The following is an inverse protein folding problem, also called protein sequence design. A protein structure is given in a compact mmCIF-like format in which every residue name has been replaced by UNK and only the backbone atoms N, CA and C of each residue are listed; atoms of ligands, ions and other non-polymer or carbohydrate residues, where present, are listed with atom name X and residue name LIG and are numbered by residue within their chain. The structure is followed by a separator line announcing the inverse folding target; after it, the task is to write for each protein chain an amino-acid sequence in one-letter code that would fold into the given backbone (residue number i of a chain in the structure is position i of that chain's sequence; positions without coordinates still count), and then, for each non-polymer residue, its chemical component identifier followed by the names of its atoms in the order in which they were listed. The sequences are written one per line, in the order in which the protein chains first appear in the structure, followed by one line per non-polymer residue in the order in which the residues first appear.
data_IF_756029720988
#
_entry.id   IF_756029720988
#
_cell.length_a   1.000
_cell.length_b   1.000
_cell.length_c   1.000
_cell.angle_alpha   90.00
_cell.angle_beta   90.00
_cell.angle_gamma   90.00
#
_symmetry.space_group_name_H-M   'P 1'
#
loop_
_entity.id
_entity.type
_entity.pdbx_description
1 polymer ?
#
# COMPACT_ATOMS: atom_id res chain seq x y z
N UNK A 1 -53.81 30.39 -13.56
CA UNK A 1 -53.96 31.62 -14.03
C UNK A 1 -53.29 32.63 -12.87
N UNK A 2 -52.46 33.47 -13.53
CA UNK A 2 -51.88 34.52 -13.11
C UNK A 2 -51.68 35.04 -11.70
N UNK A 3 -50.13 35.17 -11.28
CA UNK A 3 -49.41 36.72 -12.29
C UNK A 3 -49.80 37.75 -11.51
N UNK A 4 -49.10 39.33 -11.04
CA UNK A 4 -47.32 38.86 -11.13
C UNK A 4 -47.44 40.30 -10.59
N UNK A 5 -46.40 40.31 -9.62
CA UNK A 5 -45.33 41.45 -9.92
C UNK A 5 -45.38 42.51 -9.71
N UNK A 6 -44.89 43.61 -8.46
CA UNK A 6 -43.65 44.56 -8.95
C UNK A 6 -43.34 45.12 -8.16
N UNK A 7 -42.46 46.13 -7.32
CA UNK A 7 -41.12 45.94 -8.36
C UNK A 7 -39.96 46.78 -7.29
N UNK A 8 -38.94 46.79 -8.11
CA UNK A 8 -37.68 47.45 -8.43
C UNK A 8 -37.14 48.24 -7.17
N UNK A 9 -35.67 48.12 -6.44
CA UNK A 9 -34.83 48.76 -6.89
C UNK A 9 -33.29 48.48 -6.25
N UNK A 10 -32.63 48.87 -7.60
CA UNK A 10 -31.35 48.00 -7.99
C UNK A 10 -30.34 49.35 -8.01
N UNK A 11 -29.30 49.74 -7.45
CA UNK A 11 -28.04 50.73 -7.67
C UNK A 11 -27.08 49.93 -6.69
N UNK A 12 -25.86 50.11 -7.04
CA UNK A 12 -24.41 49.66 -6.83
C UNK A 12 -23.71 50.50 -5.87
N UNK A 13 -23.10 50.18 -5.49
CA UNK A 13 -21.35 50.78 -4.94
C UNK A 13 -20.67 49.63 -4.43
N UNK A 14 -19.14 49.90 -5.66
CA UNK A 14 -18.10 48.74 -5.35
C UNK A 14 -17.55 49.24 -4.19
N UNK A 15 -16.86 48.40 -2.99
CA UNK A 15 -15.62 48.03 -2.60
C UNK A 15 -14.75 47.19 -2.79
N UNK A 16 -13.89 47.10 -3.40
CA UNK A 16 -12.93 46.29 -3.70
C UNK A 16 -11.96 45.94 -2.03
N UNK A 17 -11.18 45.46 -2.01
CA UNK A 17 -10.36 45.00 -0.78
C UNK A 17 -11.15 44.13 0.61
N UNK A 18 -10.67 43.64 0.78
CA UNK A 18 -9.63 42.17 0.96
C UNK A 18 -9.94 41.21 1.26
N UNK A 19 -9.45 40.23 0.45
CA UNK A 19 -9.21 38.48 1.19
C UNK A 19 -8.05 38.40 1.68
N UNK A 20 -8.34 38.30 3.31
CA UNK A 20 -7.07 38.28 4.08
C UNK A 20 -6.78 36.50 3.82
N UNK A 21 -5.95 36.63 2.97
CA UNK A 21 -5.25 34.92 2.91
C UNK A 21 -4.32 34.77 4.18
N UNK A 22 -5.18 33.91 5.18
CA UNK A 22 -4.60 33.30 6.00
C UNK A 22 -3.50 32.71 5.95
N UNK A 23 -1.98 33.24 5.63
CA UNK A 23 -0.97 32.50 5.18
C UNK A 23 -0.94 31.07 5.88
N UNK A 24 -0.45 30.02 5.71
CA UNK A 24 -0.63 28.97 6.29
C UNK A 24 1.09 29.06 6.72
N UNK A 25 1.10 28.75 8.58
CA UNK A 25 1.77 28.38 9.40
C UNK A 25 0.96 27.19 10.67
N UNK A 26 -0.15 27.32 11.11
CA UNK A 26 -0.33 26.44 12.44
C UNK A 26 -1.02 25.46 12.13
N UNK A 27 -0.82 24.45 11.12
CA UNK A 27 -1.20 22.93 11.14
C UNK A 27 0.27 22.01 11.38
N UNK A 28 1.32 22.96 11.51
CA UNK A 28 2.93 22.19 11.97
C UNK A 28 2.56 22.66 13.48
N UNK A 29 1.98 23.60 14.15
CA UNK A 29 2.03 23.76 15.90
C UNK A 29 1.83 22.28 16.54
N UNK A 30 0.37 22.25 16.20
CA UNK A 30 -0.06 21.03 16.94
C UNK A 30 -0.04 19.13 16.35
N UNK A 31 0.35 19.29 14.71
CA UNK A 31 1.10 17.85 14.66
C UNK A 31 2.10 17.33 15.54
N UNK A 32 3.27 18.08 16.07
CA UNK A 32 3.82 17.84 17.39
C UNK A 32 3.43 16.91 18.48
N UNK A 33 2.64 17.58 19.08
CA UNK A 33 2.04 17.37 20.29
C UNK A 33 1.10 16.15 20.33
N UNK A 34 0.75 15.66 19.52
CA UNK A 34 -0.25 14.30 19.47
C UNK A 34 0.83 12.87 19.27
N UNK A 35 1.50 13.61 17.99
CA UNK A 35 2.90 12.52 18.36
C UNK A 35 3.86 12.45 19.86
N UNK A 36 3.66 13.15 20.54
CA UNK A 36 3.98 13.04 22.00
C UNK A 36 3.33 12.41 22.88
N UNK A 37 1.98 12.50 22.91
CA UNK A 37 1.01 12.04 24.05
C UNK A 37 0.85 10.18 23.15
N UNK A 38 1.31 10.03 22.38
CA UNK A 38 1.32 8.31 22.12
C UNK A 38 2.58 7.36 22.48
N UNK A 39 3.24 8.19 22.76
CA UNK A 39 4.72 8.49 23.54
C UNK A 39 4.55 6.32 24.07
N UNK A 40 5.10 5.83 23.71
CA UNK A 40 6.02 4.68 24.54
C UNK A 40 7.45 4.51 23.98
N UNK A 41 8.79 4.52 25.03
CA UNK A 41 9.67 4.43 25.21
C UNK A 41 9.96 3.10 24.29
N UNK A 42 9.92 2.34 23.47
CA UNK A 42 10.23 1.10 22.59
C UNK A 42 11.77 1.07 22.61
N UNK A 43 12.49 0.41 23.31
CA UNK A 43 13.94 -0.18 23.64
C UNK A 43 14.25 -0.90 22.69
N UNK A 44 15.06 -0.66 21.51
CA UNK A 44 15.45 -2.18 21.19
C UNK A 44 17.18 -1.63 21.31
N UNK A 45 18.06 -3.37 22.05
CA UNK A 45 19.60 -3.02 21.52
C UNK A 45 19.82 -2.79 20.37
N UNK A 46 20.79 -1.66 20.64
CA UNK A 46 21.67 -0.62 19.74
C UNK A 46 20.96 0.19 18.51
N UNK A 47 19.55 0.73 19.08
CA UNK A 47 19.13 2.27 18.62
C UNK A 47 18.30 3.03 19.13
N UNK A 48 18.72 4.41 20.16
CA UNK A 48 18.05 5.18 21.00
C UNK A 48 17.80 6.30 20.15
N UNK A 49 16.41 5.87 19.49
CA UNK A 49 15.79 7.17 18.56
C UNK A 49 15.24 8.46 19.07
N UNK A 50 15.59 9.33 18.91
CA UNK A 50 15.55 10.50 19.73
C UNK A 50 14.04 11.50 19.48
N UNK A 51 13.82 12.41 20.05
CA UNK A 51 12.75 13.25 19.00
C UNK A 51 13.14 13.58 17.90
N UNK A 52 14.07 13.96 17.93
CA UNK A 52 14.86 14.72 16.76
C UNK A 52 14.63 14.14 14.95
N UNK A 53 15.03 13.22 15.72
CA UNK A 53 14.97 11.87 15.04
C UNK A 53 13.73 11.61 14.14
N UNK A 54 12.31 11.42 14.93
CA UNK A 54 10.68 11.62 14.61
C UNK A 54 10.84 12.60 13.89
N UNK A 55 11.22 13.36 14.23
CA UNK A 55 11.09 15.64 13.70
C UNK A 55 11.55 15.02 12.42
N UNK A 56 12.69 14.86 12.03
CA UNK A 56 13.40 14.78 11.19
C UNK A 56 12.51 14.24 9.98
N UNK A 57 12.03 12.49 10.64
CA UNK A 57 11.52 11.49 9.35
C UNK A 57 10.49 12.17 9.28
N UNK A 58 9.52 12.72 9.84
CA UNK A 58 8.38 13.28 9.13
C UNK A 58 8.06 14.14 8.97
N UNK A 59 9.54 15.48 8.98
CA UNK A 59 9.44 16.08 8.14
C UNK A 59 9.84 16.18 6.75
N UNK A 60 10.19 14.88 5.90
CA UNK A 60 9.87 14.43 4.79
C UNK A 60 8.84 13.71 4.19
N UNK A 61 7.88 13.75 5.04
CA UNK A 61 6.54 13.71 4.69
C UNK A 61 5.20 14.70 4.64
N UNK A 62 4.05 14.38 3.37
CA UNK A 62 3.08 15.17 3.82
C UNK A 62 2.18 14.80 4.89
N UNK A 63 1.60 14.93 5.91
CA UNK A 63 0.95 14.90 6.97
C UNK A 63 -0.60 15.00 7.47
N UNK A 64 -1.48 14.64 7.40
CA UNK A 64 -2.65 14.96 7.79
C UNK A 64 -3.63 14.45 9.22
N UNK A 65 -3.91 15.19 10.07
CA UNK A 65 -4.86 15.13 11.13
C UNK A 65 -6.00 14.09 11.04
N UNK A 66 -6.51 13.66 9.61
CA UNK A 66 -7.34 12.65 9.69
C UNK A 66 -6.74 11.78 9.74
N UNK A 67 -7.00 10.33 10.81
CA UNK A 67 -6.82 9.05 10.61
C UNK A 67 -6.81 8.72 9.54
N UNK A 68 -7.84 8.41 8.92
CA UNK A 68 -8.06 8.05 7.24
C UNK A 68 -6.99 8.44 6.18
N UNK A 69 -6.57 9.82 6.37
CA UNK A 69 -5.81 9.70 4.95
C UNK A 69 -4.40 9.41 5.13
N UNK A 70 -4.07 8.85 4.06
CA UNK A 70 -2.95 8.40 3.77
C UNK A 70 -1.59 9.35 4.59
N UNK A 71 -0.35 9.56 5.27
CA UNK A 71 0.60 10.30 5.46
C UNK A 71 1.49 9.97 4.17
N UNK A 72 2.01 10.85 3.30
CA UNK A 72 2.34 10.54 1.73
C UNK A 72 4.14 10.63 2.05
N UNK A 73 5.04 9.83 1.73
CA UNK A 73 6.50 10.16 1.60
C UNK A 73 6.71 10.82 0.23
N UNK A 74 7.00 12.00 1.08
CA UNK A 74 7.79 13.31 -0.21
C UNK A 74 9.32 13.15 -1.10
N UNK A 75 9.78 11.91 -0.34
CA UNK A 75 11.35 12.15 -0.37
C UNK A 75 11.59 10.77 -1.34
N UNK A 76 12.98 10.16 -1.56
CA UNK A 76 13.50 8.89 -2.26
C UNK A 76 11.98 7.71 -2.55
N UNK A 77 12.27 7.20 -3.32
CA UNK A 77 11.55 5.86 -3.65
C UNK A 77 12.49 4.96 -4.40
N UNK A 78 12.34 3.68 -4.21
CA UNK A 78 12.67 2.88 -5.15
C UNK A 78 11.48 2.42 -6.32
N UNK A 79 11.87 1.49 -7.18
CA UNK A 79 11.79 1.37 -8.27
C UNK A 79 10.18 0.00 -8.45
N UNK A 80 9.80 0.15 -7.19
CA UNK A 80 8.74 -0.47 -6.59
C UNK A 80 8.07 0.73 -5.89
N UNK A 81 8.03 1.94 -5.84
CA UNK A 81 7.16 2.99 -5.68
C UNK A 81 7.45 3.01 -3.87
N UNK A 82 8.01 1.97 -3.21
CA UNK A 82 7.97 2.46 -1.83
C UNK A 82 9.22 3.45 -1.41
N UNK A 83 8.91 4.39 -0.42
CA UNK A 83 9.91 5.13 0.38
C UNK A 83 11.31 4.68 0.43
N UNK A 84 12.02 5.07 0.61
CA UNK A 84 13.12 4.64 1.82
C UNK A 84 13.98 5.80 1.69
N UNK A 85 14.82 6.03 3.07
CA UNK A 85 15.81 6.50 3.49
C UNK A 85 17.03 6.09 4.02
N UNK A 86 18.15 6.92 3.94
CA UNK A 86 18.86 6.51 4.83
C UNK A 86 19.60 7.47 6.13
N UNK A 87 19.20 6.43 7.24
CA UNK A 87 18.71 6.83 8.77
C UNK A 87 19.63 6.03 9.90
N UNK A 88 20.27 7.01 10.50
CA UNK A 88 22.07 6.33 10.99
C UNK A 88 22.76 5.31 10.30
N UNK A 89 23.25 5.50 8.78
CA UNK A 89 24.18 5.17 8.44
C UNK A 89 23.80 3.27 8.06
N UNK A 90 22.39 3.26 7.93
CA UNK A 90 21.34 2.32 7.41
C UNK A 90 20.94 2.75 6.34
N UNK A 91 20.56 2.30 5.19
CA UNK A 91 19.28 1.89 4.36
C UNK A 91 18.07 1.19 4.95
N UNK A 92 17.05 2.41 5.18
CA UNK A 92 15.60 2.23 5.68
C UNK A 92 14.35 1.92 4.77
N UNK A 93 13.29 1.07 4.51
CA UNK A 93 12.33 1.38 4.18
C UNK A 93 11.10 2.25 4.80
N UNK A 94 10.97 3.35 4.17
CA UNK A 94 10.12 4.66 4.76
C UNK A 94 8.84 3.86 5.71
N UNK A 95 8.01 3.14 5.17
CA UNK A 95 7.22 2.82 6.48
C UNK A 95 7.53 1.85 7.39
N UNK A 96 8.49 1.12 7.44
CA UNK A 96 9.19 0.35 8.41
C UNK A 96 9.81 1.33 9.23
N UNK A 97 10.51 2.03 8.77
CA UNK A 97 11.12 3.39 9.46
C UNK A 97 9.96 4.04 10.81
N UNK A 98 9.41 4.68 9.93
CA UNK A 98 7.80 5.12 10.79
C UNK A 98 7.40 3.93 11.72
N UNK A 99 7.20 2.81 11.39
CA UNK A 99 6.49 1.68 11.97
C UNK A 99 7.52 1.95 13.42
N UNK A 100 8.91 2.00 13.68
CA UNK A 100 9.97 1.58 13.94
C UNK A 100 9.73 2.74 15.30
N UNK A 101 9.52 4.29 14.45
CA UNK A 101 9.73 5.46 15.88
C UNK A 101 8.42 5.49 16.34
N UNK A 102 7.45 5.07 15.59
CA UNK A 102 6.25 4.99 16.81
C UNK A 102 6.03 4.09 17.48
N UNK A 103 5.95 2.83 17.23
CA UNK A 103 5.59 1.86 18.54
C UNK A 103 7.10 0.63 18.11
N UNK A 104 8.77 1.04 18.06
CA UNK A 104 9.53 -0.15 18.32
C UNK A 104 9.24 -1.24 17.17
N UNK A 105 10.59 -1.55 17.62
CA UNK A 105 11.00 -3.02 16.70
C UNK A 105 10.00 -3.64 15.98
N UNK A 106 9.89 -4.02 14.74
CA UNK A 106 9.43 -4.40 14.13
C UNK A 106 9.76 -5.80 14.54
N UNK A 107 8.45 -7.24 14.73
CA UNK A 107 9.07 -8.79 15.50
C UNK A 107 9.49 -9.23 14.28
N UNK A 108 10.23 -10.47 15.14
CA UNK A 108 11.04 -11.32 14.72
C UNK A 108 9.88 -12.26 13.50
N UNK A 109 10.42 -12.25 12.65
CA UNK A 109 9.77 -13.12 11.32
C UNK A 109 8.58 -12.09 10.64
N UNK A 110 8.22 -10.97 11.40
CA UNK A 110 7.18 -10.04 10.84
C UNK A 110 7.89 -9.14 9.96
N UNK A 111 6.73 -8.85 9.17
CA UNK A 111 6.62 -7.52 7.71
C UNK A 111 5.86 -6.77 8.12
N UNK A 112 6.06 -5.22 8.07
CA UNK A 112 4.80 -4.12 7.96
C UNK A 112 4.13 -4.27 6.37
N UNK A 113 2.84 -4.12 6.63
CA UNK A 113 1.83 -4.51 5.59
C UNK A 113 0.59 -3.20 5.70
N UNK A 114 0.85 -2.40 4.72
CA UNK A 114 -0.59 -1.49 4.43
C UNK A 114 -1.67 -1.64 4.49
N UNK A 115 -3.03 -1.10 5.47
CA UNK A 115 -4.10 -1.26 5.63
C UNK A 115 -4.69 -0.64 3.84
N UNK A 116 -3.97 0.28 3.69
CA UNK A 116 -4.52 1.37 2.58
C UNK A 116 -4.00 1.21 1.00
N UNK A 117 -2.92 0.33 0.61
CA UNK A 117 -2.75 0.11 -0.43
C UNK A 117 -1.85 0.94 -0.95
N UNK A 118 -1.63 2.02 -0.59
CA UNK A 118 -0.70 3.19 -0.90
C UNK A 118 0.60 2.84 -0.61
N UNK A 119 1.31 2.07 -1.21
CA UNK A 119 3.17 1.79 -1.22
C UNK A 119 4.15 3.27 -0.62
N UNK A 120 3.30 4.62 -0.76
CA UNK A 120 4.08 5.48 -0.84
C UNK A 120 3.66 6.12 1.27
N UNK A 121 2.78 4.99 1.96
CA UNK A 121 2.08 5.77 3.18
C UNK A 121 2.99 5.53 3.56
N UNK A 122 3.09 6.08 4.72
CA UNK A 122 4.27 6.09 5.96
C UNK A 122 3.14 6.49 7.32
N UNK A 123 1.90 6.78 7.39
CA UNK A 123 0.89 6.85 8.52
C UNK A 123 0.93 5.40 9.34
N UNK A 124 1.59 5.69 10.93
CA UNK A 124 1.55 4.40 11.25
C UNK A 124 0.13 3.73 11.68
N UNK A 125 -0.93 4.40 11.80
CA UNK A 125 -2.22 4.03 11.92
C UNK A 125 -2.99 3.62 10.70
N UNK A 126 -2.14 2.98 9.51
CA UNK A 126 -2.17 2.57 7.91
C UNK A 126 -1.14 1.24 8.01
N UNK A 127 -0.31 1.03 9.19
CA UNK A 127 0.58 -0.20 8.84
C UNK A 127 -0.02 -1.11 10.28
N UNK A 128 0.46 -1.82 9.77
CA UNK A 128 0.73 -3.43 10.82
C UNK A 128 1.54 -4.50 10.92
N UNK A 129 1.98 -4.75 11.14
CA UNK A 129 3.04 -6.34 11.74
C UNK A 129 2.10 -7.50 11.05
N UNK A 130 2.51 -8.20 10.24
CA UNK A 130 1.57 -9.44 9.49
C UNK A 130 2.77 -10.18 8.85
N UNK A 131 2.13 -11.57 8.85
CA UNK A 131 3.20 -12.49 8.04
C UNK A 131 2.85 -12.46 6.39
N UNK A 132 4.17 -13.09 6.25
CA UNK A 132 3.93 -13.11 4.21
C UNK A 132 2.67 -13.62 3.72
N UNK A 133 2.08 -14.87 4.66
CA UNK A 133 0.73 -15.16 4.10
C UNK A 133 -0.44 -14.37 4.58
N UNK A 134 -0.40 -13.92 5.41
CA UNK A 134 -1.61 -12.47 5.54
C UNK A 134 -1.63 -11.38 4.60
N UNK A 135 -0.19 -11.05 4.08
CA UNK A 135 0.19 -10.06 3.32
C UNK A 135 -0.40 -10.45 1.74
N UNK A 136 0.10 -11.81 1.47
CA UNK A 136 -0.74 -12.83 0.15
C UNK A 136 -1.86 -12.92 -0.07
N UNK A 137 -2.79 -13.16 0.78
CA UNK A 137 -4.33 -12.93 1.15
C UNK A 137 -4.83 -12.13 0.90
N UNK A 138 -4.00 -11.11 1.98
CA UNK A 138 -4.57 -9.56 1.89
C UNK A 138 -4.57 -8.90 -0.30
N UNK A 139 -3.71 -9.70 -0.66
CA UNK A 139 -3.51 -8.98 -2.00
C UNK A 139 -4.64 -9.80 -3.05
N UNK A 140 -4.61 -11.25 -2.40
CA UNK A 140 -5.69 -11.70 -3.26
C UNK A 140 -7.43 -11.55 -2.98
N UNK A 141 -7.54 -10.75 -1.83
CA UNK A 141 -8.89 -10.81 -1.23
C UNK A 141 -9.42 -9.14 -1.99
N UNK A 142 -7.91 -8.32 -1.85
CA UNK A 142 -8.44 -6.54 -2.74
C UNK A 142 -8.04 -7.12 -4.40
N UNK A 143 -8.18 -8.31 -4.99
CA UNK A 143 -8.11 -8.30 -6.31
C UNK A 143 -7.15 -7.60 -6.95
N UNK A 144 -5.49 -7.60 -5.44
CA UNK A 144 -4.46 -7.13 -6.67
C UNK A 144 -3.60 -8.54 -7.53
N UNK A 145 -3.97 -9.39 -7.12
CA UNK A 145 -3.51 -10.69 -7.48
C UNK A 145 -3.63 -10.66 -9.27
N UNK A 146 -2.80 -11.08 -9.79
CA UNK A 146 -2.69 -11.58 -11.32
C UNK A 146 -2.34 -12.98 -11.29
N UNK A 147 -3.91 -13.67 -11.48
CA UNK A 147 -3.74 -15.36 -11.77
C UNK A 147 -3.37 -15.65 -13.48
N UNK A 148 -2.76 -16.96 -13.30
CA UNK A 148 -2.92 -17.81 -14.29
C UNK A 148 -2.50 -16.88 -15.37
N UNK A 149 -2.73 -16.31 -16.84
CA UNK A 149 -2.62 -15.65 -17.91
C UNK A 149 -2.49 -14.17 -17.62
N UNK A 150 -2.60 -13.60 -16.79
CA UNK A 150 -2.33 -12.45 -16.21
C UNK A 150 -1.39 -12.27 -15.52
N UNK A 151 -0.44 -13.31 -15.43
CA UNK A 151 0.80 -13.16 -15.10
C UNK A 151 1.99 -13.48 -16.21
N UNK A 152 2.78 -12.60 -16.58
CA UNK A 152 3.65 -12.18 -17.15
C UNK A 152 4.91 -13.29 -17.27
N UNK A 153 5.12 -14.36 -16.27
CA UNK A 153 5.74 -15.17 -16.19
C UNK A 153 5.19 -16.51 -16.32
N UNK A 154 3.62 -16.61 -16.45
CA UNK A 154 3.17 -17.71 -16.83
C UNK A 154 3.38 -18.09 -18.19
N UNK A 155 3.41 -20.00 -18.11
CA UNK A 155 3.61 -20.85 -19.45
C UNK A 155 3.03 -21.39 -19.85
N UNK A 156 1.25 -21.28 -19.23
CA UNK A 156 0.22 -22.08 -19.78
C UNK A 156 -0.66 -20.83 -20.52
N UNK A 157 -1.60 -21.32 -20.68
CA UNK A 157 -3.01 -20.77 -20.79
C UNK A 157 -3.99 -21.15 -20.11
N UNK A 158 -5.46 -20.24 -20.25
CA UNK A 158 -6.25 -21.37 -20.03
C UNK A 158 -7.15 -22.28 -20.43
N UNK A 159 -6.64 -21.94 -21.78
CA UNK A 159 -6.91 -23.15 -23.03
C UNK A 159 -5.88 -24.06 -23.25
N UNK A 160 -4.72 -24.45 -22.95
CA UNK A 160 -4.01 -25.19 -22.66
C UNK A 160 -4.11 -25.60 -21.27
N UNK A 161 -4.30 -25.34 -20.57
CA UNK A 161 -4.85 -25.50 -18.86
C UNK A 161 -6.13 -26.48 -19.38
N UNK A 162 -7.54 -26.59 -19.63
CA UNK A 162 -8.53 -27.09 -20.25
C UNK A 162 -8.11 -28.21 -21.16
N UNK A 163 -7.26 -28.34 -21.60
CA UNK A 163 -6.82 -29.42 -22.49
C UNK A 163 -5.85 -29.93 -21.63
N UNK A 164 -5.08 -29.85 -20.89
CA UNK A 164 -4.02 -30.13 -20.19
C UNK A 164 -5.34 -31.17 -19.30
N UNK A 165 -6.36 -30.70 -18.47
CA UNK A 165 -7.20 -31.39 -17.88
C UNK A 165 -8.02 -32.51 -18.28
N UNK A 166 -8.22 -32.17 -19.36
CA UNK A 166 -9.60 -33.17 -20.47
C UNK A 166 -8.29 -34.32 -20.36
N UNK A 167 -7.17 -34.20 -21.00
CA UNK A 167 -6.03 -35.25 -21.55
C UNK A 167 -5.42 -35.65 -20.41
N UNK A 168 -5.26 -35.72 -19.45
CA UNK A 168 -5.04 -36.34 -17.16
C UNK A 168 -6.27 -36.87 -17.25
N UNK A 169 -7.64 -36.38 -17.40
CA UNK A 169 -8.65 -37.18 -17.33
C UNK A 169 -8.79 -38.88 -18.14
N UNK A 170 -8.45 -38.37 -19.24
CA UNK A 170 -8.23 -39.98 -20.08
C UNK A 170 -7.25 -40.62 -20.04
N UNK A 171 -6.67 -40.22 -18.91
CA UNK A 171 -5.29 -41.17 -18.42
C UNK A 171 -3.59 -40.68 -19.34
N UNK A 172 -3.78 -39.90 -19.95
CA UNK A 172 -2.26 -39.30 -20.61
C UNK A 172 -1.31 -39.11 -19.06
N UNK A 173 -0.04 -39.89 -19.37
CA UNK A 173 0.92 -38.99 -18.53
C UNK A 173 1.21 -37.66 -18.10
N UNK A 174 1.50 -36.92 -17.40
CA UNK A 174 1.89 -35.64 -17.13
C UNK A 174 3.09 -35.30 -17.91
N UNK A 175 4.02 -36.31 -17.97
CA UNK A 175 5.54 -36.22 -18.69
C UNK A 175 5.17 -35.84 -19.78
N UNK A 176 4.11 -36.43 -20.44
CA UNK A 176 4.40 -36.33 -22.36
C UNK A 176 3.91 -35.15 -22.54
N UNK A 177 2.95 -34.31 -21.81
CA UNK A 177 2.13 -33.03 -21.92
C UNK A 177 3.40 -31.91 -21.50
N UNK A 178 3.90 -32.27 -20.51
CA UNK A 178 4.95 -31.16 -20.36
C UNK A 178 5.96 -31.50 -21.25
N UNK A 179 6.01 -32.41 -22.24
CA UNK A 179 7.22 -32.49 -23.65
C UNK A 179 6.56 -31.88 -24.63
N UNK A 180 5.18 -31.97 -24.77
CA UNK A 180 4.32 -31.59 -26.16
C UNK A 180 3.60 -29.84 -25.39
N UNK A 181 3.50 -29.13 -24.56
CA UNK A 181 3.31 -28.12 -23.93
C UNK A 181 4.61 -27.52 -23.35
N UNK A 182 5.86 -27.97 -24.29
CA UNK A 182 7.63 -27.34 -23.58
C UNK A 182 7.29 -26.66 -21.97
N UNK A 183 6.79 -27.54 -21.20
CA UNK A 183 7.08 -26.63 -19.74
C UNK A 183 7.40 -28.25 -18.95
N UNK A 184 7.99 -27.56 -17.68
CA UNK A 184 8.63 -28.29 -16.32
C UNK A 184 7.21 -29.55 -16.12
N UNK A 185 7.32 -30.56 -15.92
CA UNK A 185 6.34 -31.86 -15.54
C UNK A 185 5.24 -30.94 -14.25
N UNK A 186 6.00 -30.02 -13.27
CA UNK A 186 5.09 -29.04 -11.98
C UNK A 186 4.43 -28.44 -12.85
N UNK A 187 4.09 -27.77 -14.11
CA UNK A 187 3.28 -26.65 -14.56
C UNK A 187 2.15 -27.94 -14.95
N UNK A 188 2.81 -28.75 -15.01
CA UNK A 188 1.48 -29.95 -15.64
C UNK A 188 0.58 -30.50 -14.64
N UNK A 189 1.14 -30.77 -13.11
CA UNK A 189 0.39 -30.91 -12.13
C UNK A 189 0.07 -29.89 -11.62
N UNK A 190 0.31 -28.91 -11.75
CA UNK A 190 -0.41 -27.69 -10.82
C UNK A 190 -2.07 -27.35 -11.66
N UNK A 191 -1.23 -27.65 -12.91
CA UNK A 191 -2.21 -27.06 -14.20
C UNK A 191 -3.74 -28.16 -13.53
N UNK A 192 -3.25 -29.60 -13.70
CA UNK A 192 -4.24 -30.61 -13.72
C UNK A 192 -4.73 -30.61 -12.02
N UNK A 193 -4.16 -30.22 -11.14
CA UNK A 193 -5.13 -30.59 -9.88
C UNK A 193 -5.77 -29.09 -9.08
N UNK A 194 -5.74 -28.30 -10.48
CA UNK A 194 -6.39 -26.99 -9.62
C UNK A 194 -5.45 -25.94 -9.06
N UNK A 195 -4.23 -26.21 -8.59
CA UNK A 195 -3.96 -25.72 -6.91
C UNK A 195 -3.18 -24.11 -7.56
N UNK A 196 -3.02 -23.81 -9.20
CA UNK A 196 -2.45 -22.83 -9.86
C UNK A 196 -3.16 -22.06 -10.55
N UNK A 197 -4.13 -23.37 -11.07
CA UNK A 197 -5.48 -22.35 -11.74
C UNK A 197 -6.73 -22.40 -11.67
N UNK A 198 -7.30 -22.40 -10.08
CA UNK A 198 -8.29 -22.28 -9.40
C UNK A 198 -9.36 -21.74 -9.99
N UNK A 199 -9.11 -20.67 -11.01
CA UNK A 199 -9.73 -19.83 -11.57
C UNK A 199 -10.61 -20.19 -13.11
N UNK A 200 -9.98 -21.66 -13.45
CA UNK A 200 -10.10 -21.98 -14.64
C UNK A 200 -11.22 -23.14 -13.86
N UNK A 201 -12.14 -23.84 -14.36
CA UNK A 201 -13.18 -24.60 -14.09
C UNK A 201 -12.80 -26.04 -15.23
#
# INVERSE_FOLDING_TARGET
MSGASLDRNVQKSETYTSHTYTSGTDTLRWNFLKLELRWNPCYTEGMETTRKDRAYFYSLCRISDDPDVCWVWIHTMDSDGYGCLNFHGKRWAAHRLSWTLQHGPIPQRLMIIHSCDNRSCVNPDHLRPGTAQENSTDMVVRGRSRPGSQNANAKLTEAAVIEIRRRRKAGERGIDLAVEFRVHPSNISGAYTGKQWRHVT
#
